data_IF_923686646454
#
_entry.id   IF_923686646454
#
_cell.length_a   1.000
_cell.length_b   1.000
_cell.length_c   1.000
_cell.angle_alpha   90.00
_cell.angle_beta   90.00
_cell.angle_gamma   90.00
#
_symmetry.space_group_name_H-M   'P 1'
#
loop_
_entity.id
_entity.type
_entity.pdbx_description
1 polymer ?
#
# COMPACT_ATOMS: atom_id res chain seq x y z
N UNK A 1 -18.88 -42.75 -1.16
CA UNK A 1 -17.55 -42.06 -1.70
C UNK A 1 -16.89 -41.38 -1.18
N UNK A 2 -15.96 -41.80 -0.63
CA UNK A 2 -14.64 -41.44 0.52
C UNK A 2 -13.93 -40.25 -0.20
N UNK A 3 -13.59 -39.04 1.12
CA UNK A 3 -12.91 -37.58 0.87
C UNK A 3 -11.95 -37.99 1.90
N UNK A 4 -10.59 -37.73 1.42
CA UNK A 4 -9.36 -38.11 2.35
C UNK A 4 -9.04 -36.63 2.41
N UNK A 5 -9.21 -35.43 1.99
CA UNK A 5 -8.98 -34.76 2.21
C UNK A 5 -9.77 -32.95 2.01
N UNK A 6 -9.82 -32.25 2.96
CA UNK A 6 -10.53 -31.36 2.79
C UNK A 6 -9.74 -30.17 2.03
N UNK A 7 -10.19 -30.31 0.21
CA UNK A 7 -9.83 -29.54 -0.71
C UNK A 7 -10.54 -28.16 -1.18
N UNK A 8 -9.86 -27.14 -1.22
CA UNK A 8 -10.66 -25.91 -1.98
C UNK A 8 -10.81 -26.01 -3.50
N UNK A 9 -11.84 -24.72 -4.15
CA UNK A 9 -11.77 -24.49 -5.40
C UNK A 9 -11.43 -23.35 -5.99
N UNK A 10 -9.90 -23.05 -6.69
CA UNK A 10 -9.40 -22.06 -6.64
C UNK A 10 -8.63 -22.09 -8.10
N UNK A 11 -8.96 -22.63 -8.91
CA UNK A 11 -8.70 -22.45 -10.29
C UNK A 11 -8.78 -20.94 -10.94
N UNK A 12 -7.70 -20.65 -11.99
CA UNK A 12 -7.90 -20.29 -12.65
C UNK A 12 -8.33 -20.37 -14.37
N UNK A 13 -9.58 -19.78 -14.88
CA UNK A 13 -10.02 -19.95 -16.10
C UNK A 13 -9.30 -20.04 -17.32
N UNK A 14 -9.80 -20.00 -18.60
CA UNK A 14 -9.12 -19.92 -19.70
C UNK A 14 -9.22 -18.29 -20.07
N UNK A 15 -10.06 -17.33 -19.37
CA UNK A 15 -10.10 -16.49 -19.83
C UNK A 15 -9.08 -15.49 -19.34
N UNK A 16 -8.77 -15.93 -18.19
CA UNK A 16 -8.29 -15.05 -17.12
C UNK A 16 -7.08 -15.38 -17.46
N UNK A 17 -6.80 -16.53 -17.87
CA UNK A 17 -5.42 -16.91 -18.60
C UNK A 17 -5.10 -16.57 -18.95
N UNK A 18 -5.64 -16.09 -20.43
CA UNK A 18 -5.17 -15.39 -21.69
C UNK A 18 -4.92 -13.93 -21.57
N UNK A 19 -5.67 -13.19 -21.10
CA UNK A 19 -5.75 -12.08 -20.21
C UNK A 19 -4.32 -11.56 -19.48
N UNK A 20 -3.96 -12.91 -18.75
CA UNK A 20 -2.24 -12.68 -18.06
C UNK A 20 -1.14 -13.08 -18.78
N UNK A 21 -1.20 -13.83 -20.19
CA UNK A 21 -0.55 -14.26 -21.06
C UNK A 21 -0.33 -12.89 -21.99
N UNK A 22 -1.14 -11.78 -22.08
CA UNK A 22 -0.97 -10.66 -22.54
C UNK A 22 -0.76 -9.89 -21.95
N UNK A 23 -1.02 -9.68 -20.56
CA UNK A 23 -0.20 -8.79 -19.66
C UNK A 23 1.36 -8.80 -19.59
N UNK A 24 1.53 -10.10 -19.27
CA UNK A 24 2.72 -10.83 -19.22
C UNK A 24 4.02 -10.47 -20.43
N UNK A 25 3.57 -10.78 -21.92
CA UNK A 25 3.87 -10.54 -22.85
C UNK A 25 4.40 -8.27 -22.75
N UNK A 26 3.93 -7.65 -22.08
CA UNK A 26 4.22 -6.44 -21.69
C UNK A 26 4.63 -5.99 -20.67
N UNK A 27 5.12 -6.89 -19.78
CA UNK A 27 5.32 -6.50 -18.31
C UNK A 27 6.98 -5.41 -18.39
N UNK A 28 7.63 -5.50 -19.16
CA UNK A 28 9.02 -4.73 -19.26
C UNK A 28 8.32 -3.07 -19.99
N UNK A 29 7.42 -3.40 -20.66
CA UNK A 29 6.86 -1.46 -20.68
C UNK A 29 6.18 -1.37 -19.77
N UNK A 30 5.28 -1.73 -19.05
CA UNK A 30 4.45 -0.95 -17.65
C UNK A 30 5.12 -1.20 -16.90
N UNK A 31 6.57 -1.81 -16.33
CA UNK A 31 7.44 -1.60 -15.62
C UNK A 31 8.17 -0.29 -15.48
N UNK A 32 8.60 0.01 -16.66
CA UNK A 32 9.25 1.01 -16.99
C UNK A 32 8.49 1.88 -16.93
N UNK A 33 7.68 1.98 -17.83
CA UNK A 33 6.45 3.47 -17.63
C UNK A 33 6.66 3.61 -16.23
N UNK A 34 6.54 2.74 -15.34
CA UNK A 34 5.62 2.82 -13.95
C UNK A 34 7.35 3.73 -13.27
N UNK A 35 8.72 3.29 -13.16
CA UNK A 35 9.92 3.51 -13.22
C UNK A 35 9.80 5.22 -13.75
N UNK A 36 9.61 5.53 -14.90
CA UNK A 36 9.66 7.12 -15.41
C UNK A 36 8.83 7.84 -15.00
N UNK A 37 7.14 7.37 -14.30
CA UNK A 37 6.50 8.34 -13.45
C UNK A 37 7.05 8.12 -12.19
N UNK A 38 7.32 7.45 -11.31
CA UNK A 38 8.06 7.61 -10.29
C UNK A 38 9.49 8.41 -10.48
N UNK A 39 10.41 8.32 -11.20
CA UNK A 39 11.18 9.34 -11.00
C UNK A 39 10.89 10.97 -11.24
N UNK A 40 9.58 11.27 -12.36
CA UNK A 40 8.71 12.49 -12.24
C UNK A 40 8.34 12.28 -10.84
N UNK A 41 7.67 12.00 -9.91
CA UNK A 41 7.24 12.60 -8.75
C UNK A 41 8.64 12.72 -7.70
N UNK A 42 9.42 11.76 -7.77
CA UNK A 42 10.50 12.37 -6.93
C UNK A 42 11.13 13.78 -7.44
N UNK A 43 10.95 14.11 -8.71
CA UNK A 43 11.75 15.46 -9.20
C UNK A 43 10.32 16.31 -8.83
N UNK A 44 9.17 16.13 -8.76
CA UNK A 44 8.01 17.20 -8.85
C UNK A 44 8.03 17.53 -7.45
N UNK A 45 8.81 16.87 -6.20
CA UNK A 45 7.93 17.01 -5.07
C UNK A 45 9.44 17.38 -4.77
N UNK A 46 10.95 16.98 -5.02
CA UNK A 46 12.02 17.88 -4.82
C UNK A 46 12.73 17.55 -3.21
N UNK A 47 13.88 17.47 -3.46
CA UNK A 47 14.25 17.30 -2.08
C UNK A 47 13.79 17.68 -1.10
N UNK A 48 13.42 19.39 -0.68
CA UNK A 48 12.68 19.30 0.47
C UNK A 48 11.75 19.06 1.05
N UNK A 49 11.08 18.48 0.29
CA UNK A 49 9.32 18.11 0.15
C UNK A 49 9.25 17.53 1.52
N UNK A 50 9.61 16.64 2.27
CA UNK A 50 9.37 16.11 3.59
C UNK A 50 9.89 16.95 4.26
N UNK A 51 10.82 17.83 4.80
CA UNK A 51 11.46 18.93 5.71
C UNK A 51 9.96 20.15 5.40
N UNK A 52 9.67 20.39 4.46
CA UNK A 52 8.30 21.24 4.20
C UNK A 52 7.28 21.11 4.40
N UNK A 53 6.52 19.76 4.38
CA UNK A 53 5.88 19.43 4.21
C UNK A 53 5.01 18.61 5.23
N UNK A 54 6.10 18.11 6.65
CA UNK A 54 6.06 16.61 7.51
C UNK A 54 5.22 15.68 6.76
N UNK A 55 5.32 15.36 5.60
CA UNK A 55 4.73 13.77 4.71
C UNK A 55 6.02 13.17 4.18
N UNK A 56 6.44 12.20 4.40
CA UNK A 56 6.98 10.81 3.98
C UNK A 56 6.93 10.84 2.53
N UNK A 57 7.70 10.58 2.06
CA UNK A 57 7.80 9.85 0.53
C UNK A 57 8.22 8.34 0.39
N UNK A 58 8.30 7.35 -0.34
CA UNK A 58 8.53 6.31 -0.22
C UNK A 58 10.00 6.50 -0.50
N UNK A 59 10.69 5.12 -0.21
CA UNK A 59 11.76 5.39 0.07
C UNK A 59 12.35 4.70 -1.76
N UNK A 60 13.31 5.48 -2.31
CA UNK A 60 14.05 5.47 -3.79
C UNK A 60 14.62 4.35 -3.49
N UNK A 61 13.95 3.52 -5.11
CA UNK A 61 14.43 2.29 -5.33
C UNK A 61 14.56 2.11 -7.10
N UNK A 62 15.59 1.91 -7.95
CA UNK A 62 16.03 2.29 -8.95
C UNK A 62 16.13 0.50 -9.24
N UNK A 63 15.73 -0.39 -8.73
CA UNK A 63 16.64 -1.56 -8.79
C UNK A 63 15.40 -2.53 -8.81
N UNK A 64 14.67 -3.21 -7.60
CA UNK A 64 13.80 -4.20 -6.97
C UNK A 64 12.47 -3.65 -7.33
N UNK A 65 12.38 -2.26 -6.94
CA UNK A 65 10.61 -2.28 -7.20
C UNK A 65 10.08 -2.38 -8.94
N UNK A 66 8.78 -2.75 -8.90
CA UNK A 66 8.08 -2.26 -10.11
C UNK A 66 7.31 -1.74 -10.12
N UNK A 67 7.06 -0.94 -9.00
CA UNK A 67 6.56 0.54 -8.39
C UNK A 67 4.96 0.53 -8.85
N UNK A 68 4.89 -1.07 -8.09
CA UNK A 68 3.48 -0.76 -8.50
C UNK A 68 2.32 0.33 -7.12
N UNK A 69 2.61 0.87 -6.27
CA UNK A 69 2.39 2.42 -5.43
C UNK A 69 3.56 3.04 -5.38
N UNK A 70 3.15 4.37 -5.59
CA UNK A 70 3.97 5.11 -4.47
C UNK A 70 3.03 5.73 -3.83
N UNK A 71 3.57 5.78 -2.35
CA UNK A 71 2.76 5.70 -1.15
C UNK A 71 3.42 6.97 -0.18
N UNK A 72 2.43 7.61 -0.25
CA UNK A 72 3.24 8.84 1.02
C UNK A 72 2.43 8.75 2.01
N UNK A 73 3.21 8.68 3.43
CA UNK A 73 2.73 8.97 4.69
C UNK A 73 2.56 10.10 5.45
N UNK A 74 1.53 10.43 5.04
CA UNK A 74 0.95 11.63 6.09
C UNK A 74 1.37 12.32 7.53
N UNK A 75 1.41 13.42 7.67
CA UNK A 75 2.45 13.96 9.02
C UNK A 75 0.72 13.95 10.19
N UNK A 76 1.13 13.29 11.56
CA UNK A 76 0.27 13.00 12.17
C UNK A 76 -1.14 14.23 12.68
N UNK A 77 -0.98 15.23 12.06
CA UNK A 77 -1.90 16.50 12.16
C UNK A 77 -2.18 16.68 11.22
N UNK A 78 -2.54 15.62 10.06
CA UNK A 78 -3.05 15.45 9.13
C UNK A 78 -4.12 14.72 8.81
N UNK A 79 -5.44 14.81 8.72
CA UNK A 79 -6.35 13.68 8.73
C UNK A 79 -6.78 13.12 7.73
N UNK A 80 -6.45 11.68 7.57
CA UNK A 80 -6.34 11.24 6.21
C UNK A 80 -7.65 11.57 5.52
N UNK A 81 -8.52 11.08 6.15
CA UNK A 81 -9.75 11.19 5.03
C UNK A 81 -10.01 12.53 4.98
N UNK A 82 -10.02 13.44 5.57
CA UNK A 82 -10.32 14.79 5.03
C UNK A 82 -9.36 15.30 3.58
N UNK A 83 -7.90 14.80 3.57
CA UNK A 83 -7.17 15.16 2.96
C UNK A 83 -7.11 14.50 1.61
N UNK A 84 -7.75 13.30 1.62
CA UNK A 84 -8.61 12.31 0.48
C UNK A 84 -9.31 12.92 -0.25
N UNK A 85 -10.31 12.72 0.87
CA UNK A 85 -11.52 13.61 -0.11
C UNK A 85 -11.62 15.20 -0.42
N UNK A 86 -10.68 16.16 0.17
CA UNK A 86 -10.19 17.52 -0.48
C UNK A 86 -9.54 16.92 -2.07
N UNK A 87 -8.17 15.84 -2.11
CA UNK A 87 -7.77 15.91 -3.07
C UNK A 87 -9.04 15.45 -4.15
N UNK A 88 -10.02 14.40 -3.99
CA UNK A 88 -10.51 14.05 -4.85
C UNK A 88 -11.62 15.05 -5.46
N UNK A 89 -12.05 16.49 -4.48
CA UNK A 89 -13.23 17.13 -4.44
C UNK A 89 -12.57 18.54 -5.32
N UNK A 90 -11.39 18.99 -4.98
CA UNK A 90 -10.51 20.15 -5.40
C UNK A 90 -9.86 19.68 -6.45
N UNK A 91 -9.46 18.64 -6.92
CA UNK A 91 -8.12 18.17 -7.57
C UNK A 91 -8.41 16.76 -8.78
N UNK A 92 -9.57 15.94 -8.33
CA UNK A 92 -9.69 15.03 -8.98
C UNK A 92 -8.91 14.05 -8.64
N UNK A 93 -8.11 14.15 -7.93
CA UNK A 93 -7.02 12.78 -7.57
C UNK A 93 -7.47 11.75 -6.73
N UNK A 94 -7.98 10.62 -7.15
CA UNK A 94 -8.12 9.82 -6.73
C UNK A 94 -6.82 8.94 -5.65
N UNK A 95 -7.07 8.58 -4.13
CA UNK A 95 -6.30 8.28 -2.97
C UNK A 95 -6.52 6.84 -2.89
N UNK A 96 -5.78 6.05 -2.36
CA UNK A 96 -6.21 4.71 -1.72
C UNK A 96 -5.47 4.48 -0.57
N UNK A 97 -5.73 3.56 0.57
CA UNK A 97 -5.10 3.40 1.90
C UNK A 97 -4.61 2.05 1.95
N UNK A 98 -3.15 1.95 2.00
CA UNK A 98 -2.63 0.61 1.80
C UNK A 98 -1.16 -0.22 2.80
N UNK A 99 -1.93 -0.34 3.74
CA UNK A 99 -2.90 -1.05 4.74
C UNK A 99 -3.26 -0.64 5.87
N UNK A 100 -4.75 -0.51 6.59
CA UNK A 100 -4.56 0.07 8.01
C UNK A 100 -4.22 -1.32 8.48
N UNK A 101 -3.73 -0.82 9.88
CA UNK A 101 -3.61 -2.36 10.57
C UNK A 101 -4.40 -3.23 11.25
N UNK A 102 -3.94 -4.23 10.25
CA UNK A 102 -4.76 -5.45 10.38
C UNK A 102 -5.31 -6.12 11.72
N UNK A 103 -4.29 -5.92 12.66
CA UNK A 103 -4.60 -6.20 14.02
C UNK A 103 -5.81 -5.56 15.04
N UNK A 104 -5.97 -3.68 14.17
CA UNK A 104 -6.94 -3.38 14.80
C UNK A 104 -7.98 -3.70 14.22
N UNK A 105 -8.34 -4.69 13.61
CA UNK A 105 -9.34 -4.94 12.83
C UNK A 105 -10.64 -5.63 14.02
N UNK A 106 -12.35 -5.72 13.87
CA UNK A 106 -12.42 -6.31 14.63
C UNK A 106 -12.44 -7.62 15.11
N UNK A 107 -12.58 -8.59 13.49
CA UNK A 107 -11.78 -10.16 13.75
C UNK A 107 -10.96 -10.26 14.56
N UNK A 108 -9.42 -9.64 14.35
CA UNK A 108 -7.92 -9.64 14.71
C UNK A 108 -8.32 -9.12 16.87
N UNK A 109 -9.51 -8.32 16.89
CA UNK A 109 -9.21 -7.68 18.30
C UNK A 109 -10.23 -8.88 18.50
N UNK A 110 -10.90 -9.48 18.41
CA UNK A 110 -12.01 -10.76 19.49
C UNK A 110 -11.09 -11.93 19.26
N UNK A 111 -10.11 -12.09 18.55
CA UNK A 111 -8.73 -13.26 18.72
C UNK A 111 -7.70 -12.56 19.92
N UNK A 112 -7.87 -11.38 20.66
CA UNK A 112 -7.05 -10.74 21.53
C UNK A 112 -5.84 -9.66 21.16
N UNK A 113 -5.69 -9.61 19.80
CA UNK A 113 -5.03 -8.58 19.10
C UNK A 113 -5.57 -7.05 19.34
N UNK A 114 -4.38 -6.07 19.86
CA UNK A 114 -5.20 -4.63 19.56
C UNK A 114 -4.18 -3.76 19.89
N UNK A 115 -4.51 -2.60 20.38
CA UNK A 115 -3.55 -1.30 20.40
C UNK A 115 -2.43 -1.35 21.15
N UNK A 116 -1.17 -1.42 20.74
CA UNK A 116 0.31 -1.90 20.77
C UNK A 116 0.93 -2.68 20.61
N UNK A 117 0.17 -3.56 19.43
CA UNK A 117 0.46 -4.81 19.07
C UNK A 117 1.32 -4.08 18.05
N UNK A 118 2.64 -3.99 17.66
CA UNK A 118 3.60 -3.76 15.76
C UNK A 118 4.14 -4.48 15.33
N UNK A 119 4.39 -4.93 14.50
CA UNK A 119 5.14 -5.99 13.52
C UNK A 119 6.38 -5.79 13.98
N UNK A 120 6.97 -4.25 14.07
CA UNK A 120 8.46 -3.74 14.12
C UNK A 120 8.61 -3.68 16.04
N UNK A 121 8.28 -4.64 16.79
CA UNK A 121 8.84 -4.03 18.06
C UNK A 121 8.69 -5.83 19.08
N UNK A 122 9.98 -6.66 19.24
CA UNK A 122 10.18 -7.27 20.25
C UNK A 122 9.83 -6.19 20.96
N UNK A 123 9.12 -6.71 22.14
CA UNK A 123 8.48 -6.77 23.79
C UNK A 123 8.41 -5.36 24.39
N UNK A 124 8.16 -4.09 23.53
CA UNK A 124 7.56 -2.88 24.56
C UNK A 124 6.35 -2.72 23.40
N UNK A 125 5.02 -1.94 24.23
CA UNK A 125 4.10 -1.31 23.95
C UNK A 125 4.82 -0.31 23.31
N UNK A 126 4.77 0.31 22.16
CA UNK A 126 4.60 1.15 21.76
C UNK A 126 2.92 2.66 21.59
N UNK A 127 3.08 3.67 22.12
CA UNK A 127 1.67 4.26 22.36
C UNK A 127 1.39 3.71 20.97
N UNK A 128 0.21 3.79 20.47
CA UNK A 128 -0.59 3.54 19.65
C UNK A 128 -1.27 4.82 19.55
N UNK A 129 0.04 5.85 18.66
CA UNK A 129 -0.38 6.94 17.63
C UNK A 129 -0.19 6.15 16.65
N UNK A 130 -1.38 6.24 15.27
CA UNK A 130 -1.90 5.87 13.99
C UNK A 130 -0.35 5.27 13.12
N UNK A 131 0.97 4.60 14.02
CA UNK A 131 2.22 4.58 13.52
C UNK A 131 2.06 3.14 13.22
N UNK A 132 1.06 1.93 12.19
CA UNK A 132 1.89 0.98 11.63
C UNK A 132 0.63 0.93 10.80
N UNK A 133 0.63 1.71 9.24
CA UNK A 133 0.28 1.42 8.74
C UNK A 133 -1.33 2.04 8.37
N UNK A 134 -1.59 2.75 7.79
CA UNK A 134 -1.01 3.53 6.25
C UNK A 134 -0.80 5.02 6.55
#
# INVERSE_FOLDING_TARGET
>A
MEVDVLGGKHNMNEIATTIGLGQFGRLEIITSQRRALTQHYFTSFGPNFEETYGAQLPLPDTQNSNWHLFQLVLPDWISRPVFQEDMKKLHQIGIGCHYPAMHLFKLYRDQGFGEGWTLHSNSTPVPVNDRVGC
#
